data_IF_954661995291
#
_entry.id   IF_954661995291
#
_cell.length_a   1.000
_cell.length_b   1.000
_cell.length_c   1.000
_cell.angle_alpha   90.00
_cell.angle_beta   90.00
_cell.angle_gamma   90.00
#
_symmetry.space_group_name_H-M   'P 1'
#
loop_
_entity.id
_entity.type
_entity.pdbx_description
1 polymer ?
#
# COMPACT_ATOMS: atom_id res chain seq x y z
N UNK A 1 30.11 -6.43 98.93
CA UNK A 1 28.40 -5.90 99.06
C UNK A 1 27.76 -6.23 97.42
N UNK A 2 26.59 -7.17 97.00
CA UNK A 2 25.57 -7.30 96.37
C UNK A 2 25.81 -6.16 94.88
N UNK A 3 25.82 -6.74 93.78
CA UNK A 3 24.95 -7.02 93.18
C UNK A 3 24.37 -7.73 92.01
N UNK A 4 23.93 -8.32 91.61
CA UNK A 4 23.60 -9.73 90.45
C UNK A 4 23.49 -8.51 89.37
N UNK A 5 23.86 -8.95 87.72
CA UNK A 5 23.09 -9.11 86.56
C UNK A 5 23.51 -10.31 86.05
N UNK A 6 22.46 -11.03 85.79
CA UNK A 6 22.13 -12.04 84.49
C UNK A 6 21.83 -11.38 83.68
N UNK A 7 22.68 -11.59 82.27
CA UNK A 7 22.35 -10.95 80.55
C UNK A 7 22.22 -12.31 79.95
N UNK A 8 20.74 -12.46 79.16
CA UNK A 8 20.79 -13.61 78.97
C UNK A 8 21.42 -13.63 77.31
N UNK A 9 21.36 -14.12 76.41
CA UNK A 9 21.99 -14.17 75.27
C UNK A 9 21.05 -13.12 74.09
N UNK A 10 21.35 -12.88 73.32
CA UNK A 10 20.62 -12.55 72.12
C UNK A 10 22.34 -12.79 70.73
N UNK A 11 21.53 -13.71 70.21
CA UNK A 11 22.42 -14.26 68.82
C UNK A 11 22.02 -13.52 67.77
N UNK A 12 22.51 -12.41 67.15
CA UNK A 12 22.01 -11.66 66.14
C UNK A 12 21.70 -12.15 64.76
N UNK A 13 20.86 -12.87 64.11
CA UNK A 13 20.27 -13.33 63.21
C UNK A 13 20.02 -12.12 61.87
N UNK A 14 21.26 -12.14 61.55
CA UNK A 14 21.17 -10.99 60.06
C UNK A 14 19.72 -11.48 59.61
N UNK A 15 18.16 -11.10 59.07
CA UNK A 15 17.34 -11.23 58.19
C UNK A 15 18.10 -10.51 56.92
N UNK A 16 19.03 -11.37 56.17
CA UNK A 16 18.77 -10.58 54.60
C UNK A 16 16.58 -10.77 54.19
N UNK A 17 16.22 -9.26 54.34
CA UNK A 17 15.02 -8.79 53.55
C UNK A 17 15.29 -9.11 52.07
N UNK A 18 14.84 -10.28 51.06
CA UNK A 18 14.62 -10.79 49.88
C UNK A 18 13.00 -10.24 49.41
N UNK A 19 13.16 -9.23 48.88
CA UNK A 19 12.21 -7.94 48.17
C UNK A 19 11.57 -9.48 47.07
N UNK A 20 10.99 -10.22 47.76
CA UNK A 20 10.36 -11.30 47.14
C UNK A 20 9.35 -10.17 46.17
N UNK A 21 9.76 -9.98 44.95
CA UNK A 21 8.21 -8.79 44.07
C UNK A 21 7.68 -10.14 43.21
N UNK A 22 6.27 -10.18 43.72
CA UNK A 22 5.29 -10.73 43.48
C UNK A 22 5.16 -11.00 41.87
N UNK A 23 5.55 -11.42 40.62
CA UNK A 23 5.02 -11.34 39.15
C UNK A 23 3.42 -10.71 38.99
N UNK A 24 3.97 -9.44 38.84
CA UNK A 24 2.87 -8.66 38.34
C UNK A 24 2.06 -9.27 37.42
N UNK A 25 0.85 -9.80 37.52
CA UNK A 25 0.06 -10.56 36.71
C UNK A 25 0.22 -9.08 35.43
N UNK A 26 0.77 -9.80 34.54
CA UNK A 26 0.69 -9.31 32.58
C UNK A 26 -0.57 -9.17 32.63
N UNK A 27 -1.12 -7.82 31.98
CA UNK A 27 -2.72 -7.78 31.61
C UNK A 27 -2.50 -8.92 29.96
N UNK A 28 -3.10 -9.24 30.25
CA UNK A 28 -3.38 -9.99 29.00
C UNK A 28 -4.07 -8.70 27.77
N UNK A 29 -2.57 -9.12 26.50
CA UNK A 29 -3.08 -8.29 25.40
C UNK A 29 -4.48 -8.01 25.07
N UNK A 30 -4.85 -7.14 24.27
CA UNK A 30 -6.70 -6.98 23.77
C UNK A 30 -6.59 -8.07 22.97
N UNK A 31 -8.00 -8.86 22.87
CA UNK A 31 -8.37 -9.93 21.93
C UNK A 31 -8.85 -9.00 20.70
N UNK A 32 -7.33 -9.57 19.56
CA UNK A 32 -7.98 -9.03 18.23
C UNK A 32 -8.56 -9.90 17.49
N UNK A 33 -10.06 -9.16 16.82
CA UNK A 33 -10.88 -10.31 15.92
C UNK A 33 -10.55 -9.91 14.03
N UNK A 34 -11.27 -10.61 13.51
CA UNK A 34 -11.49 -10.23 12.45
C UNK A 34 -12.68 -9.70 11.57
N UNK A 35 -12.25 -8.18 11.07
CA UNK A 35 -12.62 -7.24 10.21
C UNK A 35 -13.05 -6.77 9.28
N UNK A 36 -14.14 -6.33 8.81
CA UNK A 36 -14.09 -6.18 6.93
C UNK A 36 -13.29 -4.51 6.52
N UNK A 37 -12.56 -4.33 6.02
CA UNK A 37 -11.97 -3.15 5.88
C UNK A 37 -13.05 -2.59 5.31
N UNK A 38 -12.59 -0.87 5.50
CA UNK A 38 -13.63 0.31 5.47
C UNK A 38 -13.53 0.49 3.83
N UNK A 39 -13.28 -0.22 2.75
CA UNK A 39 -13.22 -0.52 1.51
C UNK A 39 -12.25 1.15 1.22
N UNK A 40 -12.09 1.05 -0.38
CA UNK A 40 -11.73 2.18 -1.74
C UNK A 40 -10.69 2.77 -1.76
N UNK A 41 -11.08 3.57 -2.31
CA UNK A 41 -9.82 4.38 -2.48
C UNK A 41 -9.10 5.76 -1.20
N UNK A 42 -7.63 6.00 -0.62
CA UNK A 42 -7.33 6.29 0.71
C UNK A 42 -6.58 7.62 -0.01
N UNK A 43 -6.52 8.64 0.57
CA UNK A 43 -5.35 9.44 -0.31
C UNK A 43 -4.80 10.38 1.31
N UNK A 44 -3.55 10.10 1.30
CA UNK A 44 -2.43 10.77 2.80
C UNK A 44 -3.04 12.10 2.13
N UNK A 45 -3.79 13.40 3.23
CA UNK A 45 -4.02 14.73 2.90
C UNK A 45 -3.34 14.96 3.48
N UNK A 46 -2.44 14.80 4.81
CA UNK A 46 -1.84 15.42 6.32
C UNK A 46 -0.89 14.38 6.33
N UNK A 47 0.64 14.92 6.84
CA UNK A 47 1.37 14.17 7.28
C UNK A 47 2.65 15.50 8.38
N UNK A 48 2.51 14.45 9.22
CA UNK A 48 3.10 15.30 10.55
C UNK A 48 4.45 14.30 10.82
N UNK A 49 5.91 14.59 10.70
CA UNK A 49 6.75 13.80 11.06
C UNK A 49 6.71 13.69 12.81
N UNK A 50 6.73 12.79 13.34
CA UNK A 50 7.05 12.01 14.57
C UNK A 50 7.93 12.61 15.38
N UNK A 51 9.26 12.54 14.99
CA UNK A 51 10.53 13.39 15.33
C UNK A 51 11.21 14.18 14.07
N UNK A 52 12.00 15.36 14.47
CA UNK A 52 12.60 16.29 13.52
C UNK A 52 13.09 15.54 12.78
N UNK A 53 12.80 15.83 11.47
CA UNK A 53 13.36 15.13 10.47
C UNK A 53 14.56 15.74 9.71
N UNK A 54 14.20 17.34 10.09
CA UNK A 54 14.91 18.30 8.91
C UNK A 54 14.88 18.48 7.54
N UNK A 55 13.64 17.60 7.22
CA UNK A 55 13.00 17.66 6.27
C UNK A 55 11.68 18.10 6.33
N UNK A 56 11.38 19.61 5.88
CA UNK A 56 9.84 19.82 5.77
C UNK A 56 8.56 19.22 5.47
N UNK A 57 8.96 18.12 4.26
CA UNK A 57 7.65 17.56 3.23
C UNK A 57 8.18 15.84 3.26
N UNK A 58 6.91 15.57 3.72
CA UNK A 58 6.76 14.24 3.81
C UNK A 58 6.87 13.50 1.94
N UNK A 59 7.21 12.74 2.02
CA UNK A 59 7.12 11.72 0.73
C UNK A 59 5.68 11.02 0.72
N UNK A 60 5.19 12.00 1.46
CA UNK A 60 3.34 10.67 1.73
C UNK A 60 2.44 11.11 1.35
N UNK A 61 2.60 12.22 1.29
CA UNK A 61 1.37 13.63 0.96
C UNK A 61 1.02 13.55 -0.09
N UNK A 62 -0.04 13.26 -0.50
CA UNK A 62 -1.02 12.76 -2.15
C UNK A 62 -0.57 10.96 -2.27
N UNK A 63 0.25 10.47 -1.64
CA UNK A 63 -0.10 9.14 -1.94
C UNK A 63 -1.70 8.53 -1.91
N UNK A 64 -1.32 7.71 -2.46
CA UNK A 64 -2.93 7.08 -2.82
C UNK A 64 -2.90 5.41 -2.23
N UNK A 65 -3.39 4.75 -1.66
CA UNK A 65 -3.26 3.47 -1.58
C UNK A 65 -5.40 2.85 -1.44
N UNK A 66 -4.84 1.42 -1.42
CA UNK A 66 -6.26 0.84 -1.87
C UNK A 66 -6.44 -0.03 -0.32
N UNK A 67 -8.01 -0.04 0.38
CA UNK A 67 -8.49 -0.78 1.29
C UNK A 67 -9.74 -1.33 1.06
N UNK A 68 -9.32 -2.83 0.46
CA UNK A 68 -10.02 -3.58 -0.07
C UNK A 68 -10.24 -4.83 0.57
N UNK A 69 -11.46 -5.82 0.77
CA UNK A 69 -11.52 -7.09 0.98
C UNK A 69 -10.08 -8.08 0.62
N UNK A 70 -9.98 -8.13 -0.84
CA UNK A 70 -8.92 -8.70 -1.07
C UNK A 70 -7.97 -8.14 -1.45
N UNK A 71 -7.42 -6.73 -1.20
CA UNK A 71 -6.47 -5.84 -1.51
C UNK A 71 -6.14 -4.67 -0.53
N UNK A 72 -4.81 -5.03 0.00
CA UNK A 72 -4.25 -3.67 0.82
C UNK A 72 -3.24 -2.74 -0.43
N UNK A 73 -2.93 -1.70 -0.32
CA UNK A 73 -2.06 -1.38 -0.36
C UNK A 73 -1.52 -0.26 1.15
N UNK A 74 -0.55 0.27 0.79
CA UNK A 74 0.23 1.37 1.84
C UNK A 74 0.70 2.77 1.69
N UNK A 75 1.02 3.80 2.11
CA UNK A 75 1.25 4.98 1.59
C UNK A 75 2.29 4.77 1.05
N UNK A 76 3.52 3.78 1.02
CA UNK A 76 4.87 3.57 1.07
C UNK A 76 4.73 3.00 -0.77
N UNK A 77 3.36 2.83 -0.94
CA UNK A 77 3.31 1.91 -2.48
C UNK A 77 3.12 0.03 -2.54
N UNK A 78 3.73 -0.07 -1.39
CA UNK A 78 3.45 -2.13 -1.65
C UNK A 78 1.87 -2.04 -1.58
N UNK A 79 1.73 -3.39 -2.27
CA UNK A 79 0.26 -4.12 -2.45
C UNK A 79 0.64 -5.81 -1.68
N UNK A 80 -0.39 -6.06 -1.11
CA UNK A 80 -0.75 -6.85 -0.73
C UNK A 80 -2.03 -7.45 -1.40
N UNK A 81 -1.61 -8.90 -1.90
CA UNK A 81 -3.08 -9.40 -2.31
C UNK A 81 -3.73 -10.45 -1.77
N UNK A 82 -3.40 -10.31 -0.64
CA UNK A 82 -3.96 -11.66 0.40
C UNK A 82 -3.68 -10.95 1.77
N UNK A 83 -4.43 -9.93 2.04
CA UNK A 83 -4.52 -9.05 2.97
C UNK A 83 -5.57 -9.75 4.26
N UNK A 84 -4.99 -10.24 5.63
CA UNK A 84 -5.88 -10.04 6.73
C UNK A 84 -5.85 -8.98 7.61
N UNK A 85 -7.05 -8.79 7.75
CA UNK A 85 -7.54 -7.89 8.55
C UNK A 85 -8.46 -7.86 9.74
N UNK A 86 -7.54 -7.33 10.91
CA UNK A 86 -7.87 -7.83 12.47
C UNK A 86 -8.05 -6.53 13.01
N UNK A 87 -9.38 -6.01 13.70
CA UNK A 87 -9.28 -4.99 14.58
C UNK A 87 -9.21 -5.31 16.28
N UNK A 88 -9.43 -4.15 16.71
CA UNK A 88 -9.20 -3.75 18.11
C UNK A 88 -9.21 -2.20 18.78
N UNK A 89 -9.49 -2.45 19.69
CA UNK A 89 -9.61 -1.24 20.51
C UNK A 89 -8.00 -0.99 21.24
N UNK A 90 -7.57 0.31 20.78
CA UNK A 90 -6.43 0.84 21.19
C UNK A 90 -5.97 2.19 21.76
N UNK A 91 -5.18 2.68 22.71
CA UNK A 91 -5.01 4.00 22.64
C UNK A 91 -4.08 4.39 21.12
N UNK A 92 -4.85 5.28 20.18
CA UNK A 92 -3.92 5.94 19.20
C UNK A 92 -2.70 6.08 19.43
N UNK A 93 -2.29 6.66 20.22
CA UNK A 93 -0.89 7.20 20.35
C UNK A 93 0.36 6.05 20.31
N UNK A 94 -0.32 4.66 20.51
CA UNK A 94 0.38 3.57 20.40
C UNK A 94 0.54 3.52 19.19
N UNK A 95 -0.01 3.59 17.82
CA UNK A 95 -0.11 3.62 16.81
C UNK A 95 0.30 4.51 15.99
N UNK A 96 0.23 5.92 16.24
CA UNK A 96 0.53 7.00 15.38
C UNK A 96 1.73 7.93 16.21
N UNK A 97 2.05 7.83 17.89
CA UNK A 97 2.94 8.51 18.34
C UNK A 97 2.23 9.43 18.81
N UNK A 98 3.31 10.82 18.70
CA UNK A 98 2.75 11.99 19.84
C UNK A 98 1.49 12.44 18.94
N UNK A 99 1.58 12.27 17.41
CA UNK A 99 0.20 12.93 16.96
C UNK A 99 -1.13 12.27 17.00
N UNK A 100 -1.09 11.61 18.39
CA UNK A 100 -2.43 11.26 19.10
C UNK A 100 -2.56 11.83 20.36
N UNK A 101 -3.65 11.93 20.87
CA UNK A 101 -3.74 12.64 22.29
C UNK A 101 -3.43 10.88 22.95
N UNK A 102 -2.48 10.69 24.10
CA UNK A 102 -2.80 9.45 24.63
C UNK A 102 -3.84 9.66 25.53
N UNK A 103 -4.12 8.37 25.60
CA UNK A 103 -5.45 7.62 26.58
C UNK A 103 -6.80 7.54 25.42
N UNK A 104 -6.61 8.09 24.45
CA UNK A 104 -7.87 7.87 23.59
C UNK A 104 -7.75 6.92 22.61
N UNK A 105 -9.01 5.29 23.27
CA UNK A 105 -9.26 5.05 23.11
C UNK A 105 -10.13 4.87 21.73
N UNK A 106 -9.29 4.31 20.34
CA UNK A 106 -9.60 3.89 18.71
C UNK A 106 -10.03 2.96 18.33
N UNK A 107 -10.91 2.45 17.50
CA UNK A 107 -10.81 1.09 16.77
C UNK A 107 -9.21 0.92 15.98
N UNK A 108 -8.74 0.17 15.79
CA UNK A 108 -7.76 -0.09 15.15
C UNK A 108 -7.75 -0.99 14.27
N UNK A 109 -7.29 -1.06 13.35
CA UNK A 109 -7.27 -1.97 12.15
C UNK A 109 -5.77 -2.17 11.76
N UNK A 110 -5.29 -3.37 12.20
CA UNK A 110 -4.05 -3.91 11.45
C UNK A 110 -4.08 -4.99 10.11
N UNK A 111 -3.11 -5.15 9.85
CA UNK A 111 -3.24 -5.56 8.35
C UNK A 111 -2.05 -6.93 8.29
N UNK A 112 -2.33 -7.55 7.70
CA UNK A 112 -1.07 -8.49 7.86
C UNK A 112 -1.29 -9.06 6.36
N UNK A 113 0.36 -9.05 5.79
CA UNK A 113 0.39 -9.83 4.54
C UNK A 113 1.16 -10.97 4.31
N UNK A 114 0.63 -12.12 3.69
CA UNK A 114 1.30 -13.42 4.22
C UNK A 114 1.89 -13.99 5.67
N UNK A 115 1.06 -13.49 6.46
CA UNK A 115 1.28 -13.22 8.21
C UNK A 115 2.52 -12.38 8.71
N UNK A 116 3.25 -11.42 7.76
CA UNK A 116 3.85 -10.05 7.91
C UNK A 116 2.74 -9.25 8.10
N UNK A 117 3.50 -8.34 9.34
CA UNK A 117 3.12 -7.22 9.39
C UNK A 117 3.05 -5.91 8.17
N UNK A 118 2.11 -5.54 7.89
CA UNK A 118 1.69 -4.53 6.67
C UNK A 118 1.28 -3.60 6.87
N UNK A 119 0.46 -2.70 7.57
CA UNK A 119 0.27 -1.52 8.28
C UNK A 119 -0.73 -1.81 9.20
N UNK A 120 -0.96 -0.92 9.84
CA UNK A 120 -2.11 -0.51 10.69
C UNK A 120 -2.60 1.01 10.84
N UNK A 121 -3.92 0.94 11.16
CA UNK A 121 -4.73 1.99 10.61
C UNK A 121 -5.84 2.41 11.90
N UNK A 122 -5.59 3.94 12.53
CA UNK A 122 -6.58 3.75 13.79
C UNK A 122 -8.17 4.99 12.58
N UNK A 123 -9.10 4.51 13.32
CA UNK A 123 -10.49 4.83 12.93
C UNK A 123 -10.58 6.29 13.50
N UNK A 124 -10.55 7.52 12.82
CA UNK A 124 -10.98 8.26 13.63
C UNK A 124 -12.65 9.07 13.08
N UNK A 125 -13.36 9.83 14.19
CA UNK A 125 -14.60 9.95 14.34
C UNK A 125 -14.96 10.77 13.05
N UNK A 126 -14.71 11.14 11.87
CA UNK A 126 -15.10 12.51 11.07
C UNK A 126 -14.76 11.08 9.55
N UNK A 127 -14.13 9.48 9.83
CA UNK A 127 -14.28 8.60 8.92
C UNK A 127 -13.17 8.47 8.30
N UNK A 128 -11.75 9.39 8.48
CA UNK A 128 -10.56 9.45 8.26
C UNK A 128 -9.89 8.29 8.78
N UNK A 129 -8.66 7.82 8.47
CA UNK A 129 -7.92 6.43 8.79
C UNK A 129 -6.35 7.48 9.31
N UNK A 130 -6.10 7.21 10.59
CA UNK A 130 -4.60 7.81 10.40
C UNK A 130 -3.51 6.46 10.75
N UNK A 131 -2.53 6.58 10.05
CA UNK A 131 -1.36 5.85 10.15
C UNK A 131 0.20 6.25 10.68
N UNK A 132 1.00 5.21 10.89
CA UNK A 132 2.43 5.69 11.40
C UNK A 132 2.96 4.93 10.12
N UNK A 133 4.17 5.51 9.53
CA UNK A 133 4.85 5.01 8.66
C UNK A 133 6.79 5.71 8.79
N UNK A 134 7.17 5.15 8.88
CA UNK A 134 8.58 5.10 9.10
C UNK A 134 8.18 6.46 10.56
N UNK A 135 9.00 7.68 10.17
CA UNK A 135 8.81 9.05 11.14
C UNK A 135 7.37 9.74 10.42
N UNK A 136 6.53 8.93 9.85
CA UNK A 136 5.58 10.33 9.62
C UNK A 136 4.26 9.66 10.00
N UNK A 137 3.62 10.12 10.86
CA UNK A 137 2.20 10.03 10.99
C UNK A 137 1.10 11.25 9.83
N UNK A 138 0.58 10.26 9.66
CA UNK A 138 -0.51 10.43 8.00
C UNK A 138 -2.17 10.51 8.57
N UNK A 139 -2.47 11.09 7.93
CA UNK A 139 -4.13 10.95 7.85
C UNK A 139 -4.55 10.81 6.56
N UNK A 140 -5.13 9.86 6.37
CA UNK A 140 -5.89 9.67 4.85
C UNK A 140 -7.24 10.17 5.15
N UNK A 141 -7.81 10.59 3.85
CA UNK A 141 -9.09 10.72 3.74
C UNK A 141 -9.25 10.06 2.60
N UNK A 142 -11.05 9.06 2.69
CA UNK A 142 -11.77 8.30 1.04
C UNK A 142 -11.50 9.13 0.36
N UNK A 143 -11.13 8.93 -0.91
CA UNK A 143 -11.42 9.73 -2.67
C UNK A 143 -12.69 9.68 -2.83
N UNK A 144 -13.37 10.78 -2.92
CA UNK A 144 -15.02 10.44 -3.28
C UNK A 144 -15.15 10.05 -4.95
N UNK A 145 -16.32 9.64 -5.31
CA UNK A 145 -16.31 8.94 -6.44
C UNK A 145 -16.10 10.81 -7.17
N UNK A 146 -16.69 11.51 -6.92
CA UNK A 146 -16.50 13.18 -7.87
C UNK A 146 -15.04 13.48 -8.06
N UNK A 147 -14.10 12.87 -6.72
CA UNK A 147 -12.52 13.52 -7.23
C UNK A 147 -12.04 12.24 -8.24
N UNK A 148 -13.00 11.09 -8.38
CA UNK A 148 -12.10 10.80 -9.04
C UNK A 148 -12.34 10.44 -10.92
N UNK A 149 -13.83 11.53 -11.05
CA UNK A 149 -14.49 11.92 -12.02
C UNK A 149 -14.46 12.84 -12.39
N UNK A 150 -13.53 13.93 -11.79
CA UNK A 150 -12.95 15.41 -11.81
C UNK A 150 -11.88 15.84 -12.86
N UNK A 151 -11.09 14.34 -13.10
CA UNK A 151 -9.87 14.35 -13.70
C UNK A 151 -9.89 13.68 -15.06
N UNK A 152 -11.29 13.40 -15.44
CA UNK A 152 -11.47 12.94 -16.92
C UNK A 152 -11.19 14.11 -17.55
N UNK A 153 -11.21 14.24 -19.00
CA UNK A 153 -10.58 15.51 -19.44
C UNK A 153 -11.83 15.63 -20.27
N UNK A 154 -12.25 17.36 -20.04
CA UNK A 154 -13.66 17.86 -20.16
C UNK A 154 -13.86 17.13 -21.74
N UNK A 155 -14.42 17.19 -22.49
CA UNK A 155 -14.66 16.78 -23.96
C UNK A 155 -14.32 18.63 -24.91
N UNK A 156 -13.44 18.31 -25.46
CA UNK A 156 -12.64 19.33 -26.42
C UNK A 156 -14.31 20.04 -27.20
N UNK A 157 -14.29 20.82 -27.38
CA UNK A 157 -15.71 21.47 -28.55
C UNK A 157 -15.48 20.67 -30.01
N UNK A 158 -16.82 20.36 -30.00
CA UNK A 158 -16.78 19.73 -31.21
C UNK A 158 -16.80 20.82 -32.48
N UNK A 159 -15.44 19.71 -33.40
CA UNK A 159 -14.94 20.26 -34.62
C UNK A 159 -16.37 20.95 -36.04
N UNK A 160 -15.78 21.88 -36.09
CA UNK A 160 -17.04 21.85 -37.05
C UNK A 160 -16.56 20.96 -38.55
N UNK A 161 -17.50 20.55 -39.40
CA UNK A 161 -17.39 19.63 -40.22
C UNK A 161 -16.86 19.94 -41.28
N UNK A 162 -16.08 18.90 -41.11
CA UNK A 162 -15.13 18.53 -42.67
C UNK A 162 -15.32 17.42 -43.39
N UNK A 163 -15.67 17.85 -44.85
CA UNK A 163 -16.05 16.52 -45.56
C UNK A 163 -15.11 15.17 -45.28
N UNK A 164 -15.83 14.32 -45.84
CA UNK A 164 -15.54 12.85 -45.63
C UNK A 164 -14.09 12.59 -46.40
N UNK A 165 -13.15 11.89 -46.31
CA UNK A 165 -12.30 10.63 -46.18
C UNK A 165 -12.05 9.58 -45.69
N UNK A 166 -12.69 8.41 -46.14
CA UNK A 166 -12.17 7.12 -45.52
C UNK A 166 -12.58 6.54 -44.17
N UNK A 167 -13.16 5.38 -43.91
CA UNK A 167 -13.06 5.35 -42.85
C UNK A 167 -12.40 4.96 -41.78
N UNK A 168 -12.07 5.62 -40.72
CA UNK A 168 -11.11 4.98 -39.83
C UNK A 168 -11.63 4.13 -39.26
N UNK A 169 -10.46 2.47 -38.71
CA UNK A 169 -11.06 1.60 -38.13
C UNK A 169 -11.89 2.06 -37.00
N UNK A 170 -13.50 1.26 -36.79
CA UNK A 170 -14.12 1.24 -35.48
C UNK A 170 -13.14 0.64 -34.06
N UNK A 171 -13.26 1.61 -33.47
CA UNK A 171 -12.81 0.77 -31.71
C UNK A 171 -13.32 -0.17 -31.78
N UNK A 172 -12.55 -1.72 -32.09
CA UNK A 172 -12.52 -2.55 -31.42
C UNK A 172 -13.65 -2.96 -30.52
N UNK A 173 -14.66 -3.21 -30.81
CA UNK A 173 -15.80 -3.87 -29.59
C UNK A 173 -14.83 -4.33 -28.79
N UNK A 174 -15.37 -3.72 -27.27
CA UNK A 174 -14.64 -4.35 -26.39
C UNK A 174 -15.51 -5.57 -26.51
N UNK A 175 -14.49 -6.42 -26.39
CA UNK A 175 -14.15 -7.82 -25.86
C UNK A 175 -14.97 -8.14 -24.83
N UNK A 176 -15.58 -9.23 -24.74
CA UNK A 176 -16.07 -9.69 -23.07
C UNK A 176 -15.00 -9.94 -22.36
N UNK A 177 -14.63 -9.49 -20.77
CA UNK A 177 -13.77 -9.29 -20.45
C UNK A 177 -12.52 -10.33 -20.29
N UNK A 178 -11.52 -10.11 -20.66
CA UNK A 178 -10.09 -11.02 -20.84
C UNK A 178 -9.89 -11.24 -19.48
N UNK A 179 -10.40 -12.63 -19.00
CA UNK A 179 -9.56 -12.99 -17.73
C UNK A 179 -8.09 -12.91 -17.87
N UNK A 180 -7.70 -12.69 -19.01
CA UNK A 180 -5.88 -12.66 -19.29
C UNK A 180 -5.67 -11.68 -18.54
N UNK A 181 -4.55 -12.28 -17.86
CA UNK A 181 -3.40 -10.96 -16.94
C UNK A 181 -2.29 -10.05 -18.15
N UNK A 182 -2.65 -8.61 -16.87
CA UNK A 182 -1.17 -7.78 -18.44
C UNK A 182 -0.31 -7.93 -17.71
N UNK A 183 0.76 -7.77 -18.55
CA UNK A 183 2.35 -8.49 -18.41
C UNK A 183 2.87 -7.13 -18.86
N UNK A 184 3.63 -6.28 -17.56
CA UNK A 184 4.28 -5.40 -17.90
C UNK A 184 5.62 -5.59 -18.83
N UNK A 185 5.88 -5.11 -20.34
CA UNK A 185 6.80 -4.88 -20.99
C UNK A 185 7.86 -3.81 -21.26
N UNK A 186 7.09 -2.92 -20.98
CA UNK A 186 8.34 -1.28 -21.20
C UNK A 186 7.37 -0.27 -20.84
N UNK A 187 8.49 0.77 -21.15
CA UNK A 187 7.91 2.32 -21.07
C UNK A 187 8.62 3.02 -22.50
N UNK A 188 7.70 4.04 -23.21
CA UNK A 188 8.35 4.54 -24.24
C UNK A 188 7.73 5.74 -24.20
N UNK A 189 8.69 6.93 -24.86
CA UNK A 189 8.00 8.19 -24.87
C UNK A 189 7.15 8.88 -25.80
N UNK A 190 6.74 7.65 -26.64
CA UNK A 190 5.41 7.88 -28.01
C UNK A 190 5.13 6.80 -28.11
N UNK A 191 3.50 6.41 -28.33
CA UNK A 191 2.86 5.61 -28.73
C UNK A 191 3.37 4.95 -30.14
N UNK A 192 4.11 5.73 -30.83
CA UNK A 192 4.66 4.98 -32.21
C UNK A 192 6.04 4.20 -31.68
N UNK A 193 7.05 4.89 -31.10
CA UNK A 193 8.17 3.63 -30.57
C UNK A 193 7.13 2.87 -29.49
N UNK A 194 6.64 2.71 -29.03
CA UNK A 194 5.62 1.40 -28.42
C UNK A 194 5.20 0.28 -28.90
N UNK A 195 4.57 0.61 -29.86
CA UNK A 195 4.26 -0.26 -31.38
C UNK A 195 5.20 -0.58 -31.90
N UNK A 196 6.51 0.01 -31.98
CA UNK A 196 7.51 -0.11 -33.36
C UNK A 196 8.28 -1.29 -31.57
N UNK A 197 8.37 -1.05 -30.63
CA UNK A 197 8.86 -1.96 -29.43
C UNK A 197 8.17 -3.47 -29.26
N UNK A 198 6.74 -3.41 -29.75
CA UNK A 198 6.00 -4.82 -29.60
C UNK A 198 6.64 -5.54 -30.63
N UNK A 199 6.56 -4.80 -31.81
CA UNK A 199 6.72 -5.49 -33.31
C UNK A 199 8.11 -5.85 -32.76
N UNK A 200 9.16 -5.68 -32.18
CA UNK A 200 10.44 -6.53 -31.93
C UNK A 200 10.32 -7.34 -30.72
N UNK A 201 9.32 -7.18 -29.64
CA UNK A 201 9.38 -8.37 -28.76
C UNK A 201 8.66 -9.80 -29.08
N UNK A 202 7.56 -9.09 -30.01
CA UNK A 202 6.70 -10.13 -30.67
C UNK A 202 7.39 -11.08 -31.56
N UNK A 203 8.42 -10.84 -32.17
CA UNK A 203 9.64 -11.44 -33.15
C UNK A 203 10.19 -12.52 -32.63
N UNK A 204 10.39 -12.14 -30.34
CA UNK A 204 11.05 -13.27 -29.91
C UNK A 204 10.46 -13.69 -29.03
N UNK A 205 9.23 -13.58 -28.67
CA UNK A 205 8.27 -14.41 -28.33
C UNK A 205 6.61 -14.66 -29.16
N UNK A 206 6.71 -15.99 -29.39
CA UNK A 206 5.53 -16.66 -29.75
C UNK A 206 4.16 -16.56 -29.30
N UNK A 207 4.19 -16.36 -28.13
CA UNK A 207 3.13 -16.27 -27.14
C UNK A 207 2.12 -14.38 -27.16
N UNK A 208 3.26 -13.67 -27.12
CA UNK A 208 3.14 -12.15 -27.66
C UNK A 208 2.41 -11.72 -29.32
N UNK A 209 3.06 -12.92 -30.69
CA UNK A 209 2.90 -12.85 -31.35
C UNK A 209 1.52 -13.23 -31.80
N UNK A 210 1.13 -13.64 -31.36
CA UNK A 210 -0.59 -14.32 -31.38
C UNK A 210 -1.48 -13.05 -30.41
N UNK A 211 -1.20 -11.73 -30.27
CA UNK A 211 -1.91 -10.56 -29.43
C UNK A 211 -1.49 -9.68 -30.19
N UNK A 212 -2.39 -8.62 -29.75
CA UNK A 212 -2.32 -6.88 -29.84
C UNK A 212 -1.86 -6.68 -28.56
N UNK A 213 -0.57 -5.50 -28.60
CA UNK A 213 -0.32 -4.97 -27.68
C UNK A 213 -1.56 -3.94 -26.54
N UNK A 214 -1.15 -3.84 -25.56
CA UNK A 214 -2.02 -3.05 -24.44
C UNK A 214 -0.90 -2.05 -24.55
N UNK A 215 -1.48 -1.01 -24.99
CA UNK A 215 -0.62 0.60 -24.64
C UNK A 215 -1.26 1.19 -23.95
N UNK A 216 -0.76 1.86 -22.63
CA UNK A 216 -1.68 2.55 -21.36
C UNK A 216 -0.29 4.32 -21.75
N UNK A 217 -1.06 5.30 -22.00
CA UNK A 217 -0.46 6.50 -21.44
C UNK A 217 -0.57 6.42 -19.84
N UNK A 218 0.93 6.91 -19.25
CA UNK A 218 1.24 7.34 -18.16
C UNK A 218 1.83 8.56 -17.87
N UNK A 219 1.23 9.19 -16.94
CA UNK A 219 2.08 11.00 -16.62
C UNK A 219 3.28 10.07 -15.76
N UNK A 220 4.51 10.67 -15.72
CA UNK A 220 5.62 10.59 -14.68
C UNK A 220 6.09 11.34 -13.73
N UNK A 221 4.99 12.77 -13.90
CA UNK A 221 5.24 14.02 -13.07
C UNK A 221 6.35 14.68 -14.12
N UNK A 222 6.95 15.33 -13.83
CA UNK A 222 8.24 15.73 -14.58
C UNK A 222 8.81 15.43 -15.47
N UNK A 223 8.94 14.19 -15.53
CA UNK A 223 9.68 12.93 -16.19
C UNK A 223 8.59 13.20 -18.06
N UNK A 224 7.26 13.80 -17.78
CA UNK A 224 6.08 13.86 -18.89
C UNK A 224 5.20 12.49 -18.91
N UNK A 225 4.59 12.50 -19.94
CA UNK A 225 3.71 12.04 -20.65
C UNK A 225 4.87 10.73 -20.92
N UNK A 226 3.82 9.08 -20.77
CA UNK A 226 5.02 7.67 -21.20
C UNK A 226 4.18 6.73 -21.49
N UNK A 227 4.21 6.32 -22.32
CA UNK A 227 3.47 5.20 -23.02
C UNK A 227 3.85 3.56 -22.43
N UNK A 228 3.39 2.96 -21.59
CA UNK A 228 3.43 1.68 -21.26
C UNK A 228 3.01 0.51 -22.08
N UNK A 229 3.65 -0.62 -21.91
CA UNK A 229 3.40 -1.46 -23.59
C UNK A 229 3.44 -2.72 -22.25
N UNK A 230 1.99 -3.51 -22.42
CA UNK A 230 2.16 -4.82 -21.85
C UNK A 230 1.55 -5.72 -22.85
N UNK A 231 1.94 -7.10 -22.55
CA UNK A 231 1.29 -8.49 -22.90
C UNK A 231 -0.10 -8.90 -22.25
N UNK A 232 -0.28 -9.73 -22.65
CA UNK A 232 -1.53 -10.81 -21.39
C UNK A 232 -1.24 -12.19 -21.51
N UNK A 233 -1.13 -12.63 -20.40
CA UNK A 233 -1.25 -14.16 -20.32
C UNK A 233 -2.49 -14.31 -19.53
N UNK A 234 -2.73 -15.62 -19.90
CA UNK A 234 -3.86 -16.60 -19.22
C UNK A 234 -3.24 -16.80 -17.35
N UNK A 235 -2.01 -17.28 -17.03
CA UNK A 235 -1.83 -17.07 -15.50
C UNK A 235 -0.34 -17.04 -15.09
N UNK A 236 0.28 -17.45 -14.49
CA UNK A 236 1.66 -17.16 -14.00
C UNK A 236 2.55 -17.24 -14.73
N UNK A 237 2.57 -18.94 -15.15
CA UNK A 237 3.04 -19.70 -16.14
C UNK A 237 3.24 -18.79 -17.22
N UNK A 238 2.39 -18.64 -17.62
CA UNK A 238 2.25 -17.71 -19.14
C UNK A 238 2.81 -16.31 -19.37
N UNK A 239 2.95 -15.70 -18.22
CA UNK A 239 3.71 -14.62 -17.66
C UNK A 239 5.07 -15.28 -17.41
N UNK A 240 5.92 -15.88 -16.40
CA UNK A 240 6.93 -16.55 -16.44
C UNK A 240 8.09 -16.74 -18.02
N UNK A 241 6.84 -17.58 -19.19
CA UNK A 241 7.35 -17.79 -20.38
C UNK A 241 7.14 -16.73 -21.28
N UNK A 242 6.62 -15.57 -21.08
CA UNK A 242 6.87 -14.97 -21.70
C UNK A 242 7.85 -13.64 -21.48
N UNK A 243 8.47 -13.71 -19.79
CA UNK A 243 9.54 -12.79 -19.75
C UNK A 243 11.19 -13.60 -20.06
N UNK A 244 10.67 -15.00 -19.77
CA UNK A 244 11.94 -16.18 -19.69
C UNK A 244 12.12 -15.94 -21.66
N UNK A 245 10.92 -16.02 -22.19
CA UNK A 245 11.48 -15.99 -23.68
C UNK A 245 12.10 -14.04 -24.35
N UNK A 246 11.61 -12.70 -23.26
CA UNK A 246 12.00 -11.88 -23.87
C UNK A 246 13.71 -11.64 -23.39
N UNK A 247 13.65 -12.36 -22.40
CA UNK A 247 15.20 -12.37 -21.83
C UNK A 247 15.49 -11.13 -21.40
N UNK A 248 16.98 -11.16 -21.21
CA UNK A 248 17.45 -9.22 -21.69
C UNK A 248 16.83 -8.18 -22.37
N UNK A 249 15.82 -8.57 -23.38
CA UNK A 249 15.79 -7.51 -24.00
C UNK A 249 14.17 -6.26 -23.38
N UNK A 250 14.12 -6.84 -22.12
CA UNK A 250 13.00 -6.32 -21.20
C UNK A 250 13.68 -6.33 -19.56
N UNK A 251 14.26 -5.29 -18.65
CA UNK A 251 15.32 -5.56 -17.79
C UNK A 251 14.20 -5.99 -16.51
N UNK A 252 12.89 -5.24 -16.85
CA UNK A 252 11.48 -5.46 -15.43
C UNK A 252 10.18 -5.97 -16.17
N UNK A 253 10.92 -7.28 -16.63
CA UNK A 253 9.47 -8.25 -17.57
C UNK A 253 8.65 -8.48 -16.19
N UNK A 254 7.02 -8.10 -16.31
CA UNK A 254 6.30 -8.75 -15.71
C UNK A 254 6.27 -7.80 -14.03
N UNK A 255 6.93 -6.88 -14.24
CA UNK A 255 6.93 -6.02 -12.98
C UNK A 255 5.48 -5.58 -13.09
N UNK A 256 5.51 -6.25 -11.46
CA UNK A 256 3.65 -5.72 -10.89
C UNK A 256 3.69 -4.17 -10.70
N UNK A 257 5.02 -3.52 -10.05
CA UNK A 257 4.65 -1.84 -10.20
C UNK A 257 4.64 -1.44 -11.04
N UNK A 258 4.31 -2.18 -12.17
CA UNK A 258 4.23 -1.02 -13.83
C UNK A 258 2.80 -1.71 -14.09
N UNK A 259 2.27 -2.51 -13.92
CA UNK A 259 0.44 -2.89 -13.84
C UNK A 259 0.04 -1.66 -13.97
#
# INVERSE_FOLDING_TARGET
MNRLAVICAAAASLALSACASDPQPVASAPAKRMVTPPGGLWEVVEAVAVDPTGTDKSPYLGQKLALYENSAGDPAGRICAKPVYMGWEADAASIVGAAAKPGEKRPVMDVTCDGEAFGAYVGMADGSLMTRVNNWALTLKRVSAEAMMAKAPEPAPAPEPVKVEQPQPEPAKMAAPDKRSIVYLASYKNEQTAKSGWKALAKKSPILAKQEPVITPFDLGKKGKWYRLYGLAADEAERAAICKQLGKLVDECGSRLRE
#
